data_IF_083866755575
#
_entry.id   IF_083866755575
#
_cell.length_a   1.000
_cell.length_b   1.000
_cell.length_c   1.000
_cell.angle_alpha   90.00
_cell.angle_beta   90.00
_cell.angle_gamma   90.00
#
_symmetry.space_group_name_H-M   'P 1'
#
loop_
_entity.id
_entity.type
_entity.pdbx_description
1 polymer ?
#
# COMPACT_ATOMS: atom_id res chain seq x y z
N UNK A 1 22.83 -36.77 4.52
CA UNK A 1 22.63 -36.18 3.22
C UNK A 1 20.59 -36.33 3.11
N UNK A 2 20.40 -35.73 3.72
CA UNK A 2 18.48 -35.87 3.72
C UNK A 2 18.04 -34.27 4.34
N UNK A 3 18.39 -33.37 4.64
CA UNK A 3 18.06 -32.31 5.33
C UNK A 3 17.86 -31.26 4.23
N UNK A 4 17.99 -31.06 2.78
CA UNK A 4 18.21 -30.48 1.73
C UNK A 4 16.77 -29.96 1.06
N UNK A 5 15.52 -30.60 1.20
CA UNK A 5 14.55 -30.80 0.49
C UNK A 5 13.51 -30.62 1.05
N UNK A 6 13.21 -30.29 2.14
CA UNK A 6 11.96 -29.74 2.63
C UNK A 6 12.22 -28.43 2.78
N UNK A 7 12.84 -27.72 2.73
CA UNK A 7 12.84 -26.08 2.37
C UNK A 7 11.90 -25.54 1.13
N UNK A 8 12.38 -25.78 0.04
CA UNK A 8 11.73 -25.66 -1.04
C UNK A 8 10.44 -26.15 -1.76
N UNK A 9 10.10 -26.82 -0.73
CA UNK A 9 8.40 -26.83 -1.20
C UNK A 9 7.60 -25.98 -0.45
N UNK A 10 7.89 -25.83 0.88
CA UNK A 10 6.78 -24.69 1.87
C UNK A 10 6.85 -23.22 0.87
N UNK A 11 8.29 -22.41 0.62
CA UNK A 11 8.01 -21.62 -0.40
C UNK A 11 7.35 -21.74 -1.50
N UNK A 12 6.97 -22.78 -2.28
CA UNK A 12 6.25 -22.92 -3.56
C UNK A 12 4.76 -22.75 -3.19
N UNK A 13 4.14 -23.20 -2.75
CA UNK A 13 3.27 -24.05 -1.40
C UNK A 13 2.55 -22.26 -1.26
N UNK A 14 3.70 -21.50 -0.67
CA UNK A 14 3.17 -20.32 -0.06
C UNK A 14 2.94 -19.10 -1.49
N UNK A 15 4.27 -19.51 -2.27
CA UNK A 15 3.58 -18.78 -3.63
C UNK A 15 2.82 -19.50 -4.55
N UNK A 16 2.06 -20.21 -4.25
CA UNK A 16 0.72 -20.80 -5.18
C UNK A 16 -0.33 -20.56 -3.83
N UNK A 17 -0.95 -20.54 -2.74
CA UNK A 17 -1.62 -19.82 -2.57
C UNK A 17 -1.77 -18.58 -2.52
N UNK A 18 -1.10 -17.76 -2.57
CA UNK A 18 -0.37 -15.85 -2.83
C UNK A 18 -1.07 -15.57 -4.47
N UNK A 19 -0.88 -16.79 -5.17
CA UNK A 19 -1.29 -16.46 -6.53
C UNK A 19 -2.80 -16.94 -6.46
N UNK A 20 -2.98 -17.79 -6.18
CA UNK A 20 -4.58 -18.19 -6.08
C UNK A 20 -5.50 -16.84 -5.67
N UNK A 21 -5.25 -16.39 -4.34
CA UNK A 21 -5.80 -15.67 -3.47
C UNK A 21 -5.52 -14.23 -4.23
N UNK A 22 -5.15 -13.71 -4.96
CA UNK A 22 -4.55 -12.53 -5.47
C UNK A 22 -5.61 -12.45 -6.92
N UNK A 23 -5.90 -13.46 -7.29
CA UNK A 23 -6.44 -13.56 -8.62
C UNK A 23 -5.23 -13.57 -9.73
N UNK A 24 -4.19 -13.81 -9.85
CA UNK A 24 -3.35 -13.89 -10.74
C UNK A 24 -3.44 -15.40 -11.23
N UNK A 25 -3.55 -15.39 -12.32
CA UNK A 25 -3.39 -16.78 -12.90
C UNK A 25 -1.50 -17.03 -13.45
N UNK A 26 -1.48 -18.43 -13.33
CA UNK A 26 0.43 -18.62 -13.39
C UNK A 26 0.59 -18.40 -15.13
N UNK A 27 -0.27 -17.76 -15.37
CA UNK A 27 -0.22 -16.99 -17.15
C UNK A 27 0.32 -15.62 -16.64
N UNK A 28 0.34 -14.71 -15.95
CA UNK A 28 0.37 -13.29 -15.49
C UNK A 28 -0.87 -12.63 -15.88
N UNK A 29 -2.20 -13.73 -16.71
CA UNK A 29 -3.39 -12.79 -17.53
C UNK A 29 -4.23 -12.58 -16.14
N UNK A 30 -4.34 -11.18 -15.90
CA UNK A 30 -5.08 -11.09 -14.32
C UNK A 30 -6.83 -11.00 -14.84
N UNK A 31 -7.82 -11.41 -13.86
CA UNK A 31 -8.97 -11.47 -14.42
C UNK A 31 -9.62 -9.89 -13.97
N UNK A 32 -9.95 -9.17 -15.19
CA UNK A 32 -10.72 -8.05 -15.40
C UNK A 32 -12.15 -7.75 -13.97
N UNK A 33 -11.74 -6.99 -12.99
CA UNK A 33 -13.04 -7.43 -12.38
C UNK A 33 -14.01 -6.27 -12.80
N UNK A 34 -15.19 -7.21 -13.01
CA UNK A 34 -15.87 -6.52 -13.42
C UNK A 34 -16.69 -5.03 -12.68
N UNK A 35 -17.31 -3.88 -13.14
CA UNK A 35 -17.14 -2.89 -12.57
C UNK A 35 -18.62 -2.88 -11.79
N UNK A 36 -19.02 -3.43 -11.91
CA UNK A 36 -20.53 -4.18 -10.86
C UNK A 36 -20.05 -4.91 -9.65
N UNK A 37 -18.75 -5.64 -9.72
CA UNK A 37 -18.41 -6.41 -8.48
C UNK A 37 -17.32 -5.41 -7.53
N UNK A 38 -16.71 -4.34 -8.22
CA UNK A 38 -15.98 -3.26 -6.99
C UNK A 38 -17.13 -3.35 -6.14
N UNK A 39 -16.07 -3.04 -4.50
CA UNK A 39 -16.74 -2.82 -3.15
C UNK A 39 -16.45 -1.40 -3.03
N UNK A 40 -15.43 -0.97 -3.72
CA UNK A 40 -14.92 0.70 -3.37
C UNK A 40 -14.29 1.23 -4.41
N UNK A 41 -14.38 2.45 -4.20
CA UNK A 41 -13.50 3.17 -5.48
C UNK A 41 -12.50 3.58 -4.99
N UNK A 42 -12.57 4.10 -3.62
CA UNK A 42 -10.93 4.76 -2.69
C UNK A 42 -10.52 3.43 -2.01
N UNK A 43 -9.20 3.21 -1.90
CA UNK A 43 -8.71 2.81 -0.54
C UNK A 43 -7.27 3.39 -0.27
N UNK A 44 -7.77 4.25 0.70
CA UNK A 44 -6.72 4.84 1.31
C UNK A 44 -5.74 4.19 2.59
N UNK A 45 -4.51 4.02 2.06
CA UNK A 45 -2.98 3.28 2.81
C UNK A 45 -2.46 4.83 3.48
N UNK A 46 -2.06 4.23 4.88
CA UNK A 46 -1.63 5.62 5.62
C UNK A 46 -0.94 4.80 7.45
N UNK A 47 0.16 5.47 7.57
CA UNK A 47 0.04 4.94 9.23
C UNK A 47 -0.48 5.75 10.22
N UNK A 48 -1.56 4.90 10.81
CA UNK A 48 -2.61 5.85 11.65
C UNK A 48 -1.61 6.74 12.64
N UNK A 49 -0.69 6.99 13.64
CA UNK A 49 -0.49 7.69 14.40
C UNK A 49 0.19 9.16 13.74
N UNK A 50 -0.05 8.70 12.63
CA UNK A 50 0.83 10.15 11.85
C UNK A 50 -0.09 11.31 11.38
N UNK A 51 -0.89 10.60 10.67
CA UNK A 51 -1.99 11.47 9.81
C UNK A 51 -3.60 11.16 9.71
N UNK A 52 -3.76 10.13 10.55
CA UNK A 52 -4.88 9.53 10.84
C UNK A 52 -5.96 10.55 11.20
N UNK A 53 -6.30 11.61 11.73
CA UNK A 53 -6.84 12.76 13.01
C UNK A 53 -6.43 14.04 11.91
N UNK A 54 -5.52 13.63 10.76
CA UNK A 54 -5.78 14.87 10.20
C UNK A 54 -5.99 14.48 8.49
N UNK A 55 -4.89 14.71 8.07
CA UNK A 55 -4.94 14.38 6.08
C UNK A 55 -5.82 13.38 6.11
N UNK A 56 -5.84 11.52 6.81
CA UNK A 56 -6.71 10.57 6.24
C UNK A 56 -7.76 10.74 6.30
N UNK A 57 -8.17 11.44 7.54
CA UNK A 57 -9.60 11.24 7.78
C UNK A 57 -10.27 12.76 7.58
N UNK A 58 -9.67 13.51 6.88
CA UNK A 58 -10.22 14.84 5.72
C UNK A 58 -10.51 14.55 4.67
N UNK A 59 -9.30 13.35 3.84
CA UNK A 59 -9.53 12.76 2.41
C UNK A 59 -10.71 12.09 2.65
N UNK A 60 -10.92 10.92 3.48
CA UNK A 60 -11.63 10.50 3.48
C UNK A 60 -13.57 11.18 3.45
N UNK A 61 -13.26 12.06 4.54
CA UNK A 61 -14.73 13.21 4.74
C UNK A 61 -15.07 13.53 3.23
N UNK A 62 -14.23 14.65 2.94
CA UNK A 62 -14.15 14.78 1.58
C UNK A 62 -13.98 14.12 0.31
N UNK A 63 -13.79 12.73 0.07
CA UNK A 63 -14.19 11.99 -0.83
C UNK A 63 -15.44 11.19 -0.91
N UNK A 64 -16.41 11.08 0.52
CA UNK A 64 -17.42 10.29 0.76
C UNK A 64 -18.56 11.21 0.62
N UNK A 65 -18.36 12.37 1.13
CA UNK A 65 -19.37 13.79 0.51
C UNK A 65 -19.73 13.99 -1.04
N UNK A 66 -18.25 13.54 -1.70
CA UNK A 66 -18.55 13.44 -3.50
C UNK A 66 -19.12 12.51 -4.11
N UNK A 67 -20.06 11.33 -2.86
CA UNK A 67 -20.54 10.19 -3.26
C UNK A 67 -19.83 8.87 -3.47
N UNK A 68 -18.30 8.97 -2.79
CA UNK A 68 -17.54 8.22 -3.32
C UNK A 68 -17.25 6.83 -2.30
N UNK A 69 -17.15 5.34 -2.12
CA UNK A 69 -17.30 4.49 -1.48
C UNK A 69 -15.76 4.33 -1.11
N UNK A 70 -15.33 5.06 -0.29
CA UNK A 70 -13.74 4.78 0.14
C UNK A 70 -13.60 4.19 1.23
N UNK A 71 -12.61 3.33 1.93
CA UNK A 71 -12.46 2.28 2.49
C UNK A 71 -11.06 3.29 3.17
N UNK A 72 -11.09 2.94 4.74
CA UNK A 72 -10.17 4.39 5.38
C UNK A 72 -9.77 2.63 6.42
N UNK A 73 -8.37 2.64 6.62
CA UNK A 73 -8.10 1.09 7.45
C UNK A 73 -7.74 2.19 8.93
N UNK A 74 -8.85 1.68 10.11
CA UNK A 74 -8.84 2.57 11.03
C UNK A 74 -8.07 1.66 12.38
N UNK A 75 -7.95 0.52 12.32
CA UNK A 75 -7.16 0.13 13.09
C UNK A 75 -5.66 -0.77 12.66
N UNK A 76 -4.54 -0.03 13.76
CA UNK A 76 -3.61 -0.30 13.66
C UNK A 76 -3.22 -2.08 14.61
N UNK A 77 -3.11 -2.94 13.11
CA UNK A 77 -2.64 -4.00 13.83
C UNK A 77 -0.90 -4.79 13.37
N UNK A 78 -0.71 -5.77 14.47
CA UNK A 78 0.63 -6.26 14.45
C UNK A 78 0.04 -7.03 12.58
N UNK A 79 1.53 -6.98 11.94
CA UNK A 79 1.51 -8.02 10.88
C UNK A 79 1.62 -9.09 11.10
N UNK A 80 0.35 -10.09 11.18
CA UNK A 80 0.71 -11.56 11.36
C UNK A 80 0.57 -12.07 9.62
N UNK A 81 0.59 -13.72 10.01
CA UNK A 81 0.84 -14.41 8.61
C UNK A 81 0.32 -13.91 7.75
N UNK A 82 -1.02 -13.49 7.81
CA UNK A 82 -2.15 -12.94 6.64
C UNK A 82 -2.62 -12.11 6.79
N UNK A 83 -3.18 -11.28 6.15
CA UNK A 83 -4.26 -10.08 5.91
C UNK A 83 -5.69 -10.24 5.68
N UNK A 84 -6.30 -9.61 6.69
CA UNK A 84 -7.79 -9.96 6.81
C UNK A 84 -8.20 -9.69 5.53
N UNK A 85 -9.01 -10.88 4.87
CA UNK A 85 -9.84 -11.09 3.74
C UNK A 85 -10.19 -9.68 3.84
N UNK A 86 -10.61 -8.65 4.77
CA UNK A 86 -11.94 -7.41 4.35
C UNK A 86 -10.86 -6.70 3.72
N UNK A 87 -9.37 -6.50 3.86
CA UNK A 87 -8.22 -5.32 3.39
C UNK A 87 -7.93 -5.31 2.03
N UNK A 88 -7.85 -7.09 2.24
CA UNK A 88 -7.31 -7.34 0.76
C UNK A 88 -8.14 -7.38 -0.49
N UNK A 89 -9.69 -7.75 0.25
CA UNK A 89 -10.81 -7.07 -1.06
C UNK A 89 -10.95 -5.99 -0.94
N UNK A 90 -10.76 -5.13 -0.18
CA UNK A 90 -10.79 -3.82 -0.27
C UNK A 90 -9.94 -3.21 -1.13
N UNK A 91 -8.24 -3.40 -1.22
CA UNK A 91 -7.49 -2.94 -1.92
C UNK A 91 -7.60 -3.23 -3.50
N UNK A 92 -8.13 -4.50 -3.43
CA UNK A 92 -8.05 -5.79 -5.11
C UNK A 92 -9.67 -5.00 -5.66
N UNK A 93 -10.60 -4.79 -5.12
CA UNK A 93 -11.68 -3.91 -5.45
C UNK A 93 -12.03 -2.39 -5.72
N UNK A 94 -10.90 -1.93 -4.84
CA UNK A 94 -10.56 -0.30 -5.18
C UNK A 94 -10.10 0.47 -6.94
N UNK A 95 -10.70 1.26 -7.21
CA UNK A 95 -10.35 1.97 -8.82
C UNK A 95 -8.73 2.76 -8.30
N UNK A 96 -8.87 3.19 -7.33
CA UNK A 96 -7.99 4.16 -7.00
C UNK A 96 -7.63 3.89 -5.35
N UNK A 97 -6.02 4.19 -5.73
CA UNK A 97 -5.31 3.67 -4.26
C UNK A 97 -4.69 5.44 -3.64
N UNK A 98 -5.03 5.87 -2.96
CA UNK A 98 -4.26 6.91 -2.05
C UNK A 98 -3.04 6.48 -0.97
N UNK A 99 -1.99 7.03 -1.14
CA UNK A 99 -1.00 6.27 -0.25
C UNK A 99 -0.28 7.73 0.45
N UNK A 100 -0.12 7.37 1.90
CA UNK A 100 0.03 8.74 2.65
C UNK A 100 1.22 8.34 3.03
N UNK A 101 2.35 8.86 2.27
CA UNK A 101 3.59 8.70 2.74
C UNK A 101 3.79 9.55 3.76
N UNK A 102 4.48 9.63 5.42
CA UNK A 102 4.91 10.52 6.04
C UNK A 102 6.47 9.61 7.11
N UNK A 103 6.92 10.47 7.40
CA UNK A 103 8.55 10.27 8.13
C UNK A 103 8.32 8.95 8.97
N UNK A 104 7.22 8.11 9.38
CA UNK A 104 7.31 7.26 10.12
C UNK A 104 6.40 6.01 9.21
N UNK A 105 6.19 6.30 8.36
CA UNK A 105 5.20 5.12 7.37
C UNK A 105 6.01 3.75 7.28
N UNK A 106 7.77 3.87 7.13
CA UNK A 106 8.15 2.59 7.19
C UNK A 106 8.15 1.70 8.45
N UNK A 107 7.90 2.28 9.58
CA UNK A 107 7.64 2.00 11.06
C UNK A 107 6.38 0.79 11.03
N UNK A 108 5.79 1.06 9.76
CA UNK A 108 4.59 0.05 10.09
C UNK A 108 4.79 -1.07 8.75
N UNK A 109 5.12 -2.14 9.30
CA UNK A 109 5.24 -3.71 8.51
C UNK A 109 3.41 -4.10 7.48
N UNK A 110 2.86 -3.35 8.23
CA UNK A 110 1.64 -3.54 7.81
C UNK A 110 1.50 -2.83 6.77
N UNK A 111 1.65 -0.99 7.13
CA UNK A 111 1.76 -0.29 5.49
C UNK A 111 2.37 -0.65 4.72
N UNK A 112 3.64 -1.22 4.65
CA UNK A 112 4.42 -1.72 3.80
C UNK A 112 4.13 -2.79 3.11
N UNK A 113 3.34 -3.84 3.59
CA UNK A 113 2.64 -4.73 3.37
C UNK A 113 0.91 -4.82 2.16
N UNK A 114 0.45 -3.94 2.65
CA UNK A 114 -0.62 -3.04 1.97
C UNK A 114 -0.19 -2.09 0.58
N UNK A 115 0.91 -2.08 0.88
CA UNK A 115 1.46 -1.23 -0.23
C UNK A 115 2.18 -1.86 -1.34
N UNK A 116 2.32 -3.51 -1.08
CA UNK A 116 2.99 -4.29 -2.28
C UNK A 116 1.68 -5.17 -2.51
N UNK A 117 0.44 -4.43 -2.03
CA UNK A 117 -0.78 -5.89 -2.84
C UNK A 117 -1.06 -4.62 -3.59
N UNK A 118 -1.17 -3.10 -3.01
CA UNK A 118 -1.46 -2.20 -3.62
C UNK A 118 -1.31 -2.01 -5.21
N UNK A 119 0.21 -2.15 -5.32
CA UNK A 119 1.64 -1.64 -6.71
C UNK A 119 0.82 -3.45 -7.68
N UNK A 120 0.55 -4.56 -6.61
CA UNK A 120 0.37 -5.71 -7.45
C UNK A 120 -1.56 -5.57 -8.29
N UNK A 121 -2.04 -4.72 -6.98
CA UNK A 121 -3.55 -4.59 -7.90
C UNK A 121 -3.70 -4.33 -9.26
N UNK A 122 -2.49 -3.62 -9.25
CA UNK A 122 -2.20 -2.66 -11.03
C UNK A 122 -3.61 -1.22 -11.13
N UNK A 123 -4.26 -1.02 -9.67
CA UNK A 123 -4.80 0.26 -9.72
C UNK A 123 -4.28 1.63 -10.11
N UNK A 124 -4.57 2.57 -9.67
CA UNK A 124 -4.27 3.93 -10.21
C UNK A 124 -3.54 3.86 -8.55
N UNK A 125 -2.06 4.20 -8.42
CA UNK A 125 -1.53 4.65 -7.38
C UNK A 125 -1.35 6.32 -7.04
N UNK A 126 -1.94 7.00 -6.58
CA UNK A 126 -2.01 8.44 -5.97
C UNK A 126 -0.78 8.93 -4.82
N UNK A 127 0.43 8.75 -4.91
CA UNK A 127 1.18 9.04 -3.66
C UNK A 127 1.24 10.49 -3.03
N UNK A 128 0.92 10.54 -1.76
CA UNK A 128 1.07 12.17 -1.07
C UNK A 128 1.99 11.70 -0.15
N UNK A 129 2.84 12.64 -0.31
CA UNK A 129 4.30 13.03 0.72
C UNK A 129 3.72 13.89 1.55
N UNK A 130 3.71 13.21 2.75
CA UNK A 130 3.39 14.13 3.66
C UNK A 130 4.86 14.66 4.77
N UNK A 131 5.11 15.40 4.95
CA UNK A 131 6.21 16.42 5.50
C UNK A 131 7.19 15.18 5.16
N UNK A 132 7.24 14.74 3.42
CA UNK A 132 8.60 13.64 3.20
C UNK A 132 8.55 14.22 1.33
N UNK A 133 9.96 13.95 1.43
CA UNK A 133 9.66 13.88 -0.17
C UNK A 133 9.76 12.63 -1.16
N UNK A 134 9.78 12.68 -2.31
CA UNK A 134 10.02 11.32 -3.13
C UNK A 134 11.42 10.78 -3.26
N UNK A 135 12.59 11.77 -3.02
CA UNK A 135 13.60 11.55 -2.64
C UNK A 135 13.87 10.66 -1.46
N UNK A 136 13.05 10.52 -0.19
CA UNK A 136 13.56 9.73 0.53
C UNK A 136 12.63 8.72 0.84
N UNK A 137 12.22 8.30 -0.21
CA UNK A 137 11.24 6.83 -1.03
C UNK A 137 12.59 5.91 -1.60
N UNK A 138 13.40 7.10 -2.56
CA UNK A 138 14.42 6.48 -3.39
C UNK A 138 15.81 6.29 -2.54
N UNK A 139 16.32 6.80 -1.61
CA UNK A 139 17.08 6.93 -1.19
C UNK A 139 17.45 6.53 0.45
N UNK A 140 16.35 5.14 0.56
CA UNK A 140 16.26 4.54 1.83
C UNK A 140 17.19 4.21 2.78
N UNK A 141 18.64 4.10 2.81
CA UNK A 141 19.37 3.85 3.39
C UNK A 141 20.20 5.31 3.83
N UNK A 142 19.39 6.00 3.31
CA UNK A 142 19.64 7.74 4.17
C UNK A 142 19.00 8.65 4.64
N UNK A 143 17.43 8.14 4.51
CA UNK A 143 16.30 8.65 4.21
C UNK A 143 15.78 8.54 5.62
N UNK A 144 14.57 9.46 5.58
CA UNK A 144 13.49 9.39 6.83
C UNK A 144 13.00 7.94 7.47
N UNK A 145 13.44 6.39 6.15
CA UNK A 145 12.56 5.55 6.21
C UNK A 145 14.23 5.00 6.76
N UNK A 146 15.07 5.04 6.89
CA UNK A 146 16.42 3.96 7.05
C UNK A 146 16.63 3.83 7.85
N UNK A 147 16.15 4.22 9.76
CA UNK A 147 15.93 4.21 11.06
C UNK A 147 15.17 2.53 10.85
N UNK A 148 14.00 2.66 10.07
CA UNK A 148 12.98 2.11 10.24
C UNK A 148 13.48 0.18 9.74
N UNK A 149 14.69 -0.14 8.60
CA UNK A 149 14.48 -0.86 8.19
C UNK A 149 15.80 -1.23 8.63
N UNK A 150 16.52 -0.39 9.42
CA UNK A 150 17.70 -1.19 10.22
C UNK A 150 17.09 -1.54 11.74
N UNK A 151 16.32 -1.12 12.08
CA UNK A 151 15.29 -1.32 13.10
C UNK A 151 14.83 -3.34 12.87
N UNK A 152 14.54 -3.60 11.47
CA UNK A 152 13.93 -4.71 11.60
C UNK A 152 14.88 -5.52 11.19
N UNK A 153 16.33 -5.04 10.33
CA UNK A 153 17.55 -6.06 10.49
C UNK A 153 17.80 -6.14 12.27
N UNK A 154 17.57 -5.55 12.98
CA UNK A 154 18.31 -5.38 14.35
C UNK A 154 17.69 -6.68 15.20
N UNK A 155 16.40 -6.78 14.36
CA UNK A 155 15.78 -7.65 15.19
C UNK A 155 15.46 -8.97 14.64
N UNK A 156 16.00 -8.89 13.29
CA UNK A 156 15.81 -9.84 12.73
C UNK A 156 14.32 -10.12 11.97
N UNK A 157 13.67 -9.48 11.73
CA UNK A 157 12.08 -9.18 11.65
C UNK A 157 11.72 -9.06 10.08
N UNK A 158 11.08 -9.91 9.43
CA UNK A 158 10.28 -9.69 8.31
C UNK A 158 11.63 -9.38 6.59
N UNK A 159 12.70 -9.85 7.14
CA UNK A 159 14.10 -9.83 6.38
C UNK A 159 13.89 -10.35 4.90
N UNK A 160 13.24 -11.34 4.94
CA UNK A 160 12.31 -11.93 3.44
C UNK A 160 11.52 -10.74 2.78
N UNK A 161 11.06 -9.75 3.58
CA UNK A 161 10.57 -8.83 2.52
C UNK A 161 11.07 -7.48 2.43
N UNK A 162 12.51 -7.39 3.51
CA UNK A 162 12.30 -6.02 2.97
C UNK A 162 13.21 -5.58 1.98
N UNK A 163 13.84 -6.70 1.20
CA UNK A 163 13.75 -6.37 -0.82
C UNK A 163 13.00 -5.55 -0.99
N UNK A 164 11.44 -6.71 -1.10
CA UNK A 164 10.63 -6.39 -1.83
C UNK A 164 9.73 -5.00 -1.21
N UNK A 165 10.30 -4.56 -0.09
CA UNK A 165 8.94 -3.43 0.17
C UNK A 165 10.03 -2.18 -0.11
N UNK A 166 11.44 -2.13 0.12
CA UNK A 166 12.32 -1.08 -0.63
C UNK A 166 12.25 -0.88 -1.67
N UNK A 167 12.13 -1.89 -2.97
CA UNK A 167 11.59 -1.83 -4.37
C UNK A 167 10.44 -1.56 -4.14
N UNK A 168 9.42 -1.45 -3.92
CA UNK A 168 8.26 -0.92 -3.90
C UNK A 168 8.09 0.66 -3.75
N UNK A 169 8.89 0.75 -2.41
CA UNK A 169 9.11 2.71 -2.18
C UNK A 169 9.16 3.08 -3.11
N UNK A 170 10.72 2.99 -3.36
CA UNK A 170 12.14 2.94 -4.65
C UNK A 170 10.77 3.47 -5.83
N UNK A 171 9.90 2.37 -6.34
CA UNK A 171 8.87 2.41 -7.26
C UNK A 171 8.11 3.52 -7.30
N UNK A 172 7.63 3.48 -6.60
CA UNK A 172 6.41 4.96 -6.01
C UNK A 172 6.80 5.89 -5.62
N UNK A 173 8.23 6.30 -5.36
CA UNK A 173 8.86 7.56 -6.12
C UNK A 173 9.15 7.74 -7.13
N UNK A 174 9.04 7.29 -7.85
CA UNK A 174 8.91 7.44 -9.41
C UNK A 174 7.87 8.12 -9.94
N UNK A 175 6.56 7.47 -9.20
CA UNK A 175 5.14 8.55 -10.00
C UNK A 175 5.04 9.94 -9.30
N UNK A 176 4.57 10.57 -10.25
CA UNK A 176 4.04 11.70 -9.55
C UNK A 176 3.23 11.82 -8.83
N UNK A 177 3.46 12.87 -7.60
CA UNK A 177 2.50 12.89 -6.49
C UNK A 177 2.54 13.95 -6.07
N UNK A 178 1.37 14.72 -5.06
CA UNK A 178 1.91 15.76 -4.56
C UNK A 178 2.13 15.68 -2.95
N UNK A 179 3.17 17.08 -2.88
CA UNK A 179 4.06 17.11 -1.70
C UNK A 179 3.09 18.29 -0.95
N UNK A 180 2.94 17.55 0.60
CA UNK A 180 1.99 17.73 1.20
C UNK A 180 2.30 18.16 2.69
N UNK A 181 2.20 19.18 3.40
CA UNK A 181 2.73 19.46 4.83
C UNK A 181 0.85 20.25 4.92
N UNK A 182 0.81 20.07 6.82
CA UNK A 182 -0.26 20.68 7.80
C UNK A 182 -0.77 21.95 6.88
N UNK A 183 -0.22 22.65 6.54
CA UNK A 183 -1.25 23.99 5.64
C UNK A 183 -1.64 23.65 4.47
N UNK A 184 -1.59 22.18 3.62
CA UNK A 184 -1.54 22.32 2.40
C UNK A 184 -3.31 21.72 2.16
N UNK A 185 -4.11 21.91 1.01
CA UNK A 185 -5.26 21.92 0.79
C UNK A 185 -5.36 20.62 -0.37
N UNK A 186 -6.51 19.92 0.29
CA UNK A 186 -6.28 18.68 -0.29
C UNK A 186 -7.10 18.32 -1.83
N UNK A 187 -7.51 19.64 -2.57
CA UNK A 187 -7.83 19.72 -3.48
C UNK A 187 -7.41 18.92 -4.78
N UNK A 188 -6.38 19.15 -4.80
CA UNK A 188 -5.40 18.96 -6.25
C UNK A 188 -5.18 17.22 -6.04
N UNK A 189 -5.38 16.33 -4.87
CA UNK A 189 -5.84 15.45 -4.61
C UNK A 189 -7.37 14.34 -5.03
N UNK A 190 -8.30 15.52 -4.29
CA UNK A 190 -9.48 15.28 -4.51
C UNK A 190 -9.79 14.76 -6.42
N UNK A 191 -9.30 16.24 -6.76
CA UNK A 191 -9.50 16.35 -8.06
C UNK A 191 -8.70 14.77 -9.06
N UNK A 192 -7.44 14.97 -8.71
CA UNK A 192 -6.89 13.63 -9.19
C UNK A 192 -7.85 12.61 -9.02
N UNK A 193 -8.30 11.92 -7.82
CA UNK A 193 -8.60 10.89 -7.68
C UNK A 193 -10.37 10.68 -8.59
N UNK A 194 -11.07 11.94 -8.44
CA UNK A 194 -12.81 12.70 -9.08
C UNK A 194 -12.46 11.91 -10.84
N UNK A 195 -10.89 12.48 -11.45
CA UNK A 195 -10.77 11.99 -12.66
C UNK A 195 -10.41 10.69 -12.80
N UNK A 196 -9.89 10.02 -12.21
CA UNK A 196 -9.14 8.87 -12.45
C UNK A 196 -10.47 7.69 -12.07
N UNK A 197 -11.52 7.96 -11.07
CA UNK A 197 -12.59 6.80 -10.68
C UNK A 197 -13.62 6.95 -12.12
N UNK A 198 -13.55 8.71 -13.22
CA UNK A 198 -14.77 8.55 -14.31
C UNK A 198 -13.73 8.19 -15.16
N UNK A 199 -12.67 7.87 -15.60
CA UNK A 199 -11.80 6.99 -16.17
C UNK A 199 -12.97 5.32 -16.37
N UNK A 200 -13.09 5.06 -18.09
CA UNK A 200 -13.62 3.82 -18.34
C UNK A 200 -12.49 2.86 -18.97
#
# INVERSE_FOLDING_TARGET
MLESMASSSSSQQQNQEFNAFSGIEPSGKRRKVSESSRLFDVFINHRGPDVKETLATQLYNSLQQLGLRVFLDKEEKELGNSFPSTIETAICSAKVHITIFSKRYAESPWCLAELVLMLNSQAKIIPVFYEVRPSDLRHIEKGAYADAFKKYEEKGRYLEKHNQWKETLQSLSLIAGEEFDRFSDCKNIIVAVQEEVKRK
#
